data_IF_951849200247
#
_entry.id   IF_951849200247
#
_cell.length_a   1.000
_cell.length_b   1.000
_cell.length_c   1.000
_cell.angle_alpha   90.00
_cell.angle_beta   90.00
_cell.angle_gamma   90.00
#
_symmetry.space_group_name_H-M   'P 1'
#
loop_
_entity.id
_entity.type
_entity.pdbx_description
1 polymer ?
#
# COMPACT_ATOMS: atom_id res chain seq x y z
N UNK A 1 8.24 7.08 -3.03
CA UNK A 1 7.48 7.36 -1.75
C UNK A 1 8.72 9.02 -1.89
N UNK A 2 8.36 10.27 -1.61
CA UNK A 2 9.31 11.45 -1.48
C UNK A 2 9.61 11.58 0.21
N UNK A 3 10.61 12.14 0.45
CA UNK A 3 11.21 12.19 1.89
C UNK A 3 9.96 12.61 2.56
N UNK A 4 8.97 14.38 2.22
CA UNK A 4 8.23 15.16 2.59
C UNK A 4 6.61 13.26 3.04
N UNK A 5 6.61 12.86 1.78
CA UNK A 5 5.25 11.98 2.08
C UNK A 5 5.39 10.62 2.93
N UNK A 6 6.81 10.47 3.12
CA UNK A 6 7.29 9.63 4.46
C UNK A 6 6.92 10.38 5.60
N UNK A 7 7.55 11.15 5.86
CA UNK A 7 7.33 11.92 7.24
C UNK A 7 5.71 12.38 7.86
N UNK A 8 4.96 12.80 6.65
CA UNK A 8 3.78 12.72 6.59
C UNK A 8 3.24 11.71 6.89
N UNK A 9 3.52 10.47 6.65
CA UNK A 9 2.63 9.24 6.61
C UNK A 9 3.12 8.88 8.24
N UNK A 10 4.69 8.56 8.72
CA UNK A 10 5.19 8.68 9.69
C UNK A 10 4.36 9.50 11.07
N UNK A 11 4.12 10.54 11.17
CA UNK A 11 3.05 11.66 11.75
C UNK A 11 1.90 10.97 12.19
N UNK A 12 0.96 10.63 11.00
CA UNK A 12 -0.20 10.32 11.52
C UNK A 12 -0.67 9.25 11.96
N UNK A 13 0.46 8.24 11.14
CA UNK A 13 0.37 6.57 12.17
C UNK A 13 1.30 6.63 13.77
N UNK A 14 1.78 7.19 13.83
CA UNK A 14 2.70 7.34 15.28
C UNK A 14 1.49 7.17 16.24
N UNK A 15 0.69 8.09 16.73
CA UNK A 15 -0.19 7.77 17.21
C UNK A 15 -1.26 6.65 17.59
N UNK A 16 -0.69 5.57 16.61
CA UNK A 16 -1.23 3.80 16.79
C UNK A 16 -1.28 3.19 17.76
N UNK A 17 -1.43 2.75 18.87
CA UNK A 17 -1.70 1.49 19.95
C UNK A 17 -1.21 0.53 19.44
N UNK A 18 -1.01 0.17 18.36
CA UNK A 18 0.54 -0.92 17.86
C UNK A 18 1.87 -0.65 18.11
N UNK A 19 2.26 0.34 17.91
CA UNK A 19 3.57 1.21 18.51
C UNK A 19 3.89 1.39 19.83
N UNK A 20 2.52 0.70 20.86
CA UNK A 20 2.67 1.03 22.23
C UNK A 20 2.92 -0.36 22.78
N UNK A 21 4.22 -1.00 23.38
CA UNK A 21 3.97 -2.05 24.09
C UNK A 21 4.28 -1.45 25.75
N UNK A 22 3.30 -2.31 26.84
CA UNK A 22 3.79 -2.53 28.25
C UNK A 22 4.87 -2.77 28.35
N UNK A 23 6.22 -2.78 28.39
CA UNK A 23 7.49 -3.64 28.22
C UNK A 23 8.25 -2.51 28.97
N UNK A 24 9.24 -3.29 29.82
CA UNK A 24 10.28 -2.46 29.99
C UNK A 24 11.53 -2.07 29.21
N UNK A 25 11.43 -2.51 28.13
CA UNK A 25 11.98 -2.43 26.88
C UNK A 25 11.73 -0.91 25.69
N UNK A 26 12.48 -0.29 25.79
CA UNK A 26 12.17 0.59 24.44
C UNK A 26 11.71 0.23 23.68
N UNK A 27 10.31 0.45 22.52
CA UNK A 27 10.00 -0.07 21.34
C UNK A 27 10.88 1.01 20.38
N UNK A 28 11.30 0.51 19.06
CA UNK A 28 11.93 0.79 17.93
C UNK A 28 11.29 2.22 17.32
N UNK A 29 11.55 3.39 17.27
CA UNK A 29 10.74 4.71 17.05
C UNK A 29 10.37 4.21 15.55
N UNK A 30 8.49 4.44 15.16
CA UNK A 30 7.56 4.38 14.02
C UNK A 30 8.17 4.74 12.83
N UNK A 31 8.87 5.62 12.40
CA UNK A 31 9.59 5.99 11.30
C UNK A 31 10.56 4.38 10.78
N UNK A 32 12.16 3.85 11.53
CA UNK A 32 12.40 3.56 11.52
C UNK A 32 11.98 1.96 11.21
N UNK A 33 10.62 1.47 11.94
CA UNK A 33 9.40 0.29 11.42
C UNK A 33 8.53 0.21 9.85
N UNK A 34 8.15 2.19 10.30
CA UNK A 34 8.09 2.05 8.16
C UNK A 34 9.25 2.18 7.41
N UNK A 35 10.49 2.20 7.26
CA UNK A 35 11.41 2.39 6.83
C UNK A 35 11.32 0.78 6.37
N UNK A 36 11.51 -0.15 6.83
CA UNK A 36 11.36 -1.61 6.84
C UNK A 36 10.55 -2.15 6.14
N UNK A 37 9.13 -1.74 6.89
CA UNK A 37 7.96 -2.01 5.89
C UNK A 37 8.40 -1.37 4.45
N UNK A 38 7.85 -0.37 4.79
CA UNK A 38 8.26 0.06 2.88
C UNK A 38 9.02 -0.12 2.46
N UNK A 39 10.43 -0.92 2.30
CA UNK A 39 11.48 -1.75 1.79
C UNK A 39 11.40 -2.74 1.28
N UNK A 40 10.16 -3.42 2.29
CA UNK A 40 9.67 -4.92 2.38
C UNK A 40 8.46 -4.56 1.28
N UNK A 41 7.68 -3.72 0.76
CA UNK A 41 6.69 -3.97 0.34
C UNK A 41 7.42 -3.02 -1.57
N UNK A 42 8.51 -2.65 -1.38
CA UNK A 42 8.58 -1.86 -2.43
C UNK A 42 9.80 -2.90 -3.33
N UNK A 43 10.11 -4.36 -2.91
CA UNK A 43 11.11 -4.52 -3.98
C UNK A 43 9.74 -5.81 -4.28
N UNK A 44 10.16 -6.10 -5.49
CA UNK A 44 9.56 -6.27 -6.36
C UNK A 44 10.41 -7.87 -6.66
N UNK A 45 9.86 -8.81 -6.73
CA UNK A 45 10.14 -10.43 -7.92
C UNK A 45 11.04 -11.37 -7.07
N UNK A 46 11.96 -11.10 -6.31
CA UNK A 46 13.06 -12.23 -5.99
C UNK A 46 14.12 -12.06 -4.49
N UNK A 47 13.98 -10.54 -4.01
CA UNK A 47 14.62 -9.84 -3.17
C UNK A 47 14.20 -9.70 -1.71
N UNK A 48 12.88 -10.38 -1.59
CA UNK A 48 11.92 -10.19 -0.08
C UNK A 48 12.11 -11.28 0.56
N UNK A 49 13.16 -12.23 0.84
CA UNK A 49 12.83 -13.13 2.26
C UNK A 49 13.17 -12.36 3.61
N UNK A 50 12.15 -12.56 3.88
CA UNK A 50 12.40 -11.88 5.58
C UNK A 50 14.02 -11.52 6.07
N UNK A 51 14.21 -12.90 5.82
CA UNK A 51 15.64 -13.14 6.25
C UNK A 51 16.98 -12.14 5.28
N UNK A 52 16.83 -11.93 4.00
CA UNK A 52 17.21 -10.93 3.28
C UNK A 52 17.54 -9.28 4.00
N UNK A 53 15.82 -9.14 4.10
CA UNK A 53 16.02 -7.96 5.23
C UNK A 53 16.54 -7.70 6.66
N UNK A 54 16.41 -8.91 7.24
CA UNK A 54 16.79 -9.06 8.13
C UNK A 54 18.85 -8.92 8.54
N UNK A 55 19.38 -9.44 7.47
CA UNK A 55 20.72 -9.53 7.48
C UNK A 55 20.68 -7.60 6.86
N UNK A 56 19.76 -7.15 5.90
CA UNK A 56 20.09 -5.39 5.29
C UNK A 56 20.13 -4.72 6.60
N UNK A 57 18.88 -4.73 7.69
CA UNK A 57 18.71 -4.10 8.85
C UNK A 57 19.43 -4.36 9.83
N UNK A 58 20.14 -5.51 9.88
CA UNK A 58 20.78 -6.35 11.12
C UNK A 58 19.97 -6.25 12.20
N UNK A 59 18.63 -6.87 12.05
CA UNK A 59 17.55 -7.07 13.05
C UNK A 59 17.15 -8.57 12.77
N UNK A 60 16.40 -8.77 13.69
CA UNK A 60 15.73 -10.47 13.88
C UNK A 60 14.74 -10.61 12.45
N UNK A 61 14.84 -11.79 11.79
CA UNK A 61 13.25 -11.95 10.99
C UNK A 61 11.57 -11.54 11.83
N UNK A 62 11.62 -12.22 12.65
CA UNK A 62 10.54 -11.86 13.01
C UNK A 62 10.19 -10.25 13.92
N UNK A 63 11.47 -9.65 13.62
CA UNK A 63 11.08 -8.25 13.64
C UNK A 63 11.00 -7.69 12.95
N UNK A 64 10.86 -8.00 11.44
CA UNK A 64 10.69 -7.52 10.22
C UNK A 64 9.47 -7.91 9.91
N UNK A 65 8.85 -8.99 10.47
CA UNK A 65 7.85 -9.25 9.88
C UNK A 65 6.27 -8.48 11.32
N UNK A 66 7.26 -8.22 12.23
CA UNK A 66 6.74 -7.16 13.71
C UNK A 66 6.11 -5.90 13.15
N UNK A 67 7.17 -5.25 12.40
CA UNK A 67 7.11 -4.15 12.11
C UNK A 67 6.67 -3.74 10.74
N UNK A 68 6.28 -5.03 9.40
CA UNK A 68 5.34 -5.04 8.65
C UNK A 68 4.35 -5.50 9.39
N UNK A 69 3.65 -5.99 10.21
CA UNK A 69 1.74 -6.04 10.42
C UNK A 69 1.93 -4.86 11.48
N UNK A 70 2.70 -4.32 11.98
CA UNK A 70 2.18 -2.97 13.01
C UNK A 70 2.29 -2.03 11.97
N UNK A 71 2.88 -1.57 11.14
CA UNK A 71 2.67 -0.50 10.11
C UNK A 71 1.91 -0.56 9.06
N UNK A 72 1.58 -1.92 8.53
CA UNK A 72 0.23 -2.25 8.36
C UNK A 72 -1.23 -1.79 8.79
N UNK A 73 -1.18 -2.69 9.87
CA UNK A 73 -2.62 -2.08 11.09
C UNK A 73 -3.01 -0.53 11.13
N UNK A 74 -1.92 -0.01 11.64
CA UNK A 74 -1.60 1.25 11.46
C UNK A 74 -1.79 2.41 9.96
N UNK A 75 -1.65 1.94 9.40
CA UNK A 75 -2.22 2.54 7.65
C UNK A 75 -3.70 2.47 7.95
N UNK A 76 -3.99 0.43 7.99
CA UNK A 76 -5.68 0.66 7.42
C UNK A 76 -6.35 1.16 8.25
N UNK A 77 -5.62 1.84 9.72
CA UNK A 77 -6.84 2.61 10.31
C UNK A 77 -7.13 4.10 9.90
N UNK A 78 -6.24 4.15 8.65
CA UNK A 78 -6.46 5.55 8.13
C UNK A 78 -7.47 5.41 7.08
N UNK A 79 -7.87 4.28 6.56
CA UNK A 79 -8.77 3.90 5.09
C UNK A 79 -10.04 4.55 5.32
N UNK A 80 -10.68 4.50 6.59
CA UNK A 80 -12.17 5.39 6.38
C UNK A 80 -12.09 7.15 6.25
N UNK A 81 -10.51 7.39 6.39
CA UNK A 81 -10.82 8.84 6.16
C UNK A 81 -10.39 9.50 4.57
N UNK A 82 -9.29 8.21 4.07
CA UNK A 82 -8.89 8.15 3.14
C UNK A 82 -9.55 7.56 1.72
N UNK A 83 -10.36 6.87 2.13
CA UNK A 83 -11.22 5.73 0.93
C UNK A 83 -12.38 6.02 1.18
N UNK A 84 -13.38 6.44 -0.17
CA UNK A 84 -14.48 6.66 -0.07
C UNK A 84 -15.28 5.78 -1.33
N UNK A 85 -16.13 5.08 -1.16
CA UNK A 85 -16.67 4.40 -2.45
C UNK A 85 -17.34 5.94 -2.92
N UNK A 86 -17.47 5.50 -4.35
CA UNK A 86 -18.36 6.45 -4.84
C UNK A 86 -19.44 6.21 -5.51
N UNK A 87 -20.81 7.56 -4.77
CA UNK A 87 -21.76 7.55 -4.65
C UNK A 87 -22.31 6.70 -6.20
N UNK A 88 -23.92 6.79 -6.59
CA UNK A 88 -24.37 6.21 -7.89
C UNK A 88 -24.24 7.31 -8.87
N UNK A 89 -24.19 8.50 -8.44
CA UNK A 89 -24.06 9.77 -9.34
C UNK A 89 -22.68 9.61 -9.81
N UNK A 90 -21.79 9.63 -8.82
CA UNK A 90 -20.00 9.30 -9.13
C UNK A 90 -19.66 7.98 -10.03
N UNK A 91 -20.42 6.99 -9.78
CA UNK A 91 -19.99 6.03 -10.86
C UNK A 91 -20.88 6.36 -12.12
N UNK A 92 -22.07 6.53 -12.20
CA UNK A 92 -22.28 6.67 -13.56
C UNK A 92 -21.54 7.91 -14.27
N UNK A 93 -21.14 8.57 -13.97
CA UNK A 93 -19.69 9.74 -14.02
C UNK A 93 -18.68 8.78 -14.67
N UNK A 94 -18.38 8.07 -13.78
CA UNK A 94 -16.85 7.47 -14.12
C UNK A 94 -17.07 6.39 -15.26
N UNK A 95 -18.26 5.94 -15.38
CA UNK A 95 -18.86 4.81 -16.62
C UNK A 95 -18.92 5.26 -17.54
N UNK A 96 -19.53 6.76 -17.61
CA UNK A 96 -19.96 7.18 -18.87
C UNK A 96 -18.17 7.61 -19.44
N UNK A 97 -17.59 7.76 -18.56
CA UNK A 97 -16.09 8.29 -19.08
C UNK A 97 -15.56 7.20 -19.23
N UNK A 98 -15.18 6.46 -18.70
CA UNK A 98 -14.60 4.81 -19.03
C UNK A 98 -15.24 4.17 -19.95
N UNK A 99 -17.02 4.49 -20.46
CA UNK A 99 -17.38 3.59 -21.46
C UNK A 99 -16.95 4.52 -23.01
N UNK A 100 -16.46 5.67 -23.12
CA UNK A 100 -15.39 6.11 -24.07
C UNK A 100 -14.16 5.86 -24.14
N UNK A 101 -13.47 5.09 -23.83
CA UNK A 101 -11.73 4.48 -23.90
C UNK A 101 -12.26 3.44 -23.78
N UNK A 102 -13.28 2.53 -23.87
CA UNK A 102 -13.73 1.30 -24.45
C UNK A 102 -13.17 0.36 -22.88
N UNK A 103 -13.49 0.38 -21.70
CA UNK A 103 -13.96 0.36 -20.76
C UNK A 103 -15.30 -0.03 -20.23
N UNK A 104 -16.73 -0.19 -20.44
CA UNK A 104 -17.79 -0.03 -20.35
C UNK A 104 -18.23 -0.46 -18.50
N UNK A 105 -19.19 -0.19 -18.37
CA UNK A 105 -19.32 -0.69 -16.72
C UNK A 105 -18.17 -0.23 -15.11
N UNK A 106 -17.15 0.24 -16.29
CA UNK A 106 -15.88 0.40 -15.59
C UNK A 106 -16.35 1.42 -14.33
N UNK A 107 -16.32 1.18 -12.84
CA UNK A 107 -16.75 1.99 -11.73
C UNK A 107 -14.99 2.36 -10.93
N UNK A 108 -14.05 2.75 -11.85
CA UNK A 108 -12.86 3.35 -11.35
C UNK A 108 -11.82 1.93 -11.76
N UNK A 109 -10.31 3.09 -11.47
CA UNK A 109 -9.35 2.07 -11.65
C UNK A 109 -8.70 2.08 -10.51
N UNK A 110 -7.56 0.95 -10.37
CA UNK A 110 -6.42 1.46 -9.55
C UNK A 110 -5.28 0.51 -10.53
N UNK A 111 -4.19 1.70 -10.30
CA UNK A 111 -3.16 1.57 -10.80
C UNK A 111 -1.94 0.21 -10.57
N UNK A 112 -1.48 -0.14 -10.81
CA UNK A 112 -0.59 -1.22 -10.88
C UNK A 112 -0.57 -3.04 -10.85
N UNK A 113 -1.66 -2.75 -11.56
CA UNK A 113 -2.19 -4.63 -12.13
C UNK A 113 -2.19 -4.92 -13.58
N UNK A 114 -1.16 -5.39 -13.90
CA UNK A 114 -1.29 -6.00 -14.94
C UNK A 114 -2.41 -7.01 -15.28
N UNK A 115 -3.32 -7.10 -15.56
CA UNK A 115 -4.73 -7.77 -16.02
C UNK A 115 -4.27 -8.58 -17.16
N UNK A 116 -4.03 -10.04 -17.19
CA UNK A 116 -3.65 -10.80 -18.36
C UNK A 116 -5.33 -10.42 -18.87
N UNK A 117 -5.76 -9.77 -20.36
CA UNK A 117 -6.74 -9.90 -20.57
C UNK A 117 -6.67 -11.36 -21.48
N UNK A 118 -7.54 -12.35 -21.21
CA UNK A 118 -7.95 -13.66 -22.06
C UNK A 118 -8.90 -13.24 -23.68
N UNK A 119 -8.79 -11.73 -23.66
CA UNK A 119 -9.66 -11.34 -25.44
C UNK A 119 -8.85 -9.93 -25.03
N UNK A 120 -8.35 -9.62 -26.59
CA UNK A 120 -7.57 -8.66 -26.86
C UNK A 120 -8.77 -7.55 -27.26
N UNK A 121 -8.96 -6.27 -26.57
CA UNK A 121 -10.00 -5.32 -26.47
C UNK A 121 -10.63 -5.17 -27.71
N UNK A 122 -11.80 -4.34 -27.81
CA UNK A 122 -11.84 -3.95 -29.34
C UNK A 122 -11.54 -2.34 -29.79
N UNK A 123 -11.26 -1.87 -29.03
CA UNK A 123 -10.53 -0.29 -28.87
C UNK A 123 -9.37 -0.20 -28.63
N UNK A 124 -8.34 -0.26 -29.29
CA UNK A 124 -6.81 0.11 -28.85
C UNK A 124 -6.30 -1.21 -28.40
N UNK A 125 -6.39 -2.05 -29.04
CA UNK A 125 -6.44 -3.69 -28.98
C UNK A 125 -4.73 -3.64 -28.71
N UNK A 126 -3.78 -3.00 -29.63
CA UNK A 126 -2.56 -3.36 -29.38
C UNK A 126 -1.72 -1.97 -28.41
N UNK A 127 -2.16 -1.56 -27.68
CA UNK A 127 -1.70 -0.77 -26.64
C UNK A 127 -1.89 -1.55 -24.89
N UNK A 128 -2.75 -2.26 -24.91
CA UNK A 128 -2.59 -3.56 -23.60
C UNK A 128 -2.54 -4.79 -24.28
#
# INVERSE_FOLDING_TARGET
MTCSSFFKLTKEISGNPVFYNDSNHPQSPVHEQLMVTLKRLGCDRSGVSVRALATFFRIGEGTVELYTDQCMMAILTLRPQLLEWPTAEARDEIQSWFGNVGFKNCVGLVDRTLAVLSTCPQLDGPDY
#
